data_IF_980616643265
#
_entry.id   IF_980616643265
#
_cell.length_a   1.000
_cell.length_b   1.000
_cell.length_c   1.000
_cell.angle_alpha   90.00
_cell.angle_beta   90.00
_cell.angle_gamma   90.00
#
_symmetry.space_group_name_H-M   'P 1'
#
loop_
_entity.id
_entity.type
_entity.pdbx_description
1 polymer ?
#
# COMPACT_ATOMS: atom_id res chain seq x y z
N UNK A 1 13.76 5.92 23.44
CA UNK A 1 13.47 5.32 22.28
C UNK A 1 14.20 3.74 21.85
N UNK A 2 14.05 2.47 22.18
CA UNK A 2 14.92 1.48 21.79
C UNK A 2 15.30 1.26 20.61
N UNK A 3 16.87 1.23 19.89
CA UNK A 3 17.37 0.80 18.72
C UNK A 3 16.95 -0.44 18.18
N UNK A 4 16.66 -0.39 17.38
CA UNK A 4 16.57 -1.87 16.20
C UNK A 4 17.24 -2.00 15.46
N UNK A 5 17.47 -3.25 15.12
CA UNK A 5 17.93 -3.67 14.21
C UNK A 5 16.67 -4.54 13.05
N UNK A 6 17.10 -3.82 11.28
CA UNK A 6 16.24 -4.46 10.20
C UNK A 6 16.53 -5.17 9.42
N UNK A 7 15.94 -6.22 8.57
CA UNK A 7 16.43 -6.65 7.33
C UNK A 7 15.12 -6.43 6.52
N UNK A 8 15.30 -5.90 5.01
CA UNK A 8 15.02 -5.72 4.18
C UNK A 8 15.10 -7.20 3.28
N UNK A 9 13.81 -7.67 3.25
CA UNK A 9 13.59 -8.47 2.60
C UNK A 9 12.95 -8.71 0.71
N UNK A 10 13.66 -8.83 0.42
CA UNK A 10 12.99 -8.30 -1.29
C UNK A 10 13.72 -7.12 -1.90
N UNK A 11 14.60 -7.56 -2.89
CA UNK A 11 15.55 -5.86 -3.46
C UNK A 11 14.66 -5.82 -4.82
N UNK A 12 13.67 -5.82 -5.76
CA UNK A 12 12.97 -5.24 -6.73
C UNK A 12 12.96 -3.81 -6.35
N UNK A 13 12.23 -3.49 -7.78
CA UNK A 13 12.48 -2.08 -7.88
C UNK A 13 11.94 -0.86 -6.81
N UNK A 14 11.25 -1.32 -5.80
CA UNK A 14 10.39 -0.65 -4.63
C UNK A 14 11.34 -0.82 -3.53
N UNK A 15 11.98 -1.39 -3.11
CA UNK A 15 12.99 -1.57 -1.61
C UNK A 15 14.06 -0.75 -1.64
N UNK A 16 14.86 -0.22 -2.20
CA UNK A 16 15.89 0.44 -2.47
C UNK A 16 15.95 1.98 -1.74
N UNK A 17 14.27 2.63 -1.55
CA UNK A 17 14.28 3.50 -1.16
C UNK A 17 14.14 3.62 0.34
N UNK A 18 13.53 2.57 0.84
CA UNK A 18 13.39 2.11 1.77
C UNK A 18 14.24 1.86 3.05
N UNK A 19 15.67 0.83 2.05
CA UNK A 19 16.75 0.75 2.53
C UNK A 19 17.42 2.56 3.54
N UNK A 20 17.78 3.13 2.23
CA UNK A 20 18.17 4.36 2.83
C UNK A 20 17.48 5.30 4.06
N UNK A 21 16.12 5.22 4.14
CA UNK A 21 15.06 5.66 5.14
C UNK A 21 15.21 4.95 5.89
N UNK A 22 15.50 3.53 6.23
CA UNK A 22 16.12 3.22 7.34
C UNK A 22 17.14 2.92 8.09
N UNK A 23 18.24 3.17 7.14
CA UNK A 23 19.79 3.55 7.26
C UNK A 23 19.52 5.03 8.10
N UNK A 24 18.91 6.18 8.07
CA UNK A 24 18.74 7.14 8.37
C UNK A 24 18.12 7.61 9.18
N UNK A 25 16.91 6.60 10.06
CA UNK A 25 16.57 6.32 10.84
C UNK A 25 16.35 6.69 12.25
N UNK A 26 17.06 7.74 13.14
CA UNK A 26 17.37 7.66 14.53
C UNK A 26 17.73 6.47 15.63
N UNK A 27 15.92 5.66 15.48
CA UNK A 27 15.59 4.46 16.16
C UNK A 27 16.40 3.35 15.42
N UNK A 28 16.76 3.32 14.27
CA UNK A 28 17.60 2.18 13.62
C UNK A 28 18.86 2.17 13.92
N UNK A 29 19.22 0.64 14.38
CA UNK A 29 20.76 0.83 14.73
C UNK A 29 21.61 -0.22 13.72
N UNK A 30 20.90 -1.10 12.97
CA UNK A 30 21.77 -1.66 11.79
C UNK A 30 20.60 -2.12 10.73
N UNK A 31 20.96 -1.88 9.89
CA UNK A 31 20.07 -2.74 8.61
C UNK A 31 21.06 -3.52 7.92
N UNK A 32 20.27 -4.75 7.35
CA UNK A 32 20.88 -5.59 6.47
C UNK A 32 20.03 -6.05 5.31
N UNK A 33 19.97 -6.73 4.18
CA UNK A 33 19.32 -6.90 3.15
C UNK A 33 19.24 -8.44 2.86
N UNK A 34 18.22 -8.56 2.44
CA UNK A 34 18.13 -10.42 1.43
C UNK A 34 17.20 -10.31 0.68
N UNK A 35 17.71 -11.02 -0.57
CA UNK A 35 17.15 -11.17 -1.97
C UNK A 35 17.77 -12.91 -2.92
N UNK A 36 16.77 -13.62 -3.06
CA UNK A 36 17.22 -14.81 -3.68
C UNK A 36 18.04 -14.41 -4.83
N UNK A 37 17.65 -13.73 -5.17
CA UNK A 37 18.77 -12.87 -6.22
C UNK A 37 20.16 -11.96 -6.22
N UNK A 38 21.27 -12.56 -5.80
CA UNK A 38 22.53 -12.55 -5.38
C UNK A 38 23.02 -11.38 -5.68
N UNK A 39 22.86 -10.92 -7.48
CA UNK A 39 23.29 -9.56 -7.85
C UNK A 39 22.55 -8.42 -7.10
N UNK A 40 21.23 -8.63 -6.76
CA UNK A 40 20.56 -7.62 -5.90
C UNK A 40 20.93 -7.15 -4.69
N UNK A 41 21.41 -8.13 -3.97
CA UNK A 41 22.24 -8.44 -2.87
C UNK A 41 23.52 -7.73 -2.90
N UNK A 42 24.15 -7.72 -3.84
CA UNK A 42 25.28 -6.96 -3.75
C UNK A 42 25.47 -5.57 -4.33
N UNK A 43 24.45 -5.46 -5.15
CA UNK A 43 24.41 -4.07 -5.77
C UNK A 43 23.87 -3.24 -4.85
N UNK A 44 22.51 -3.57 -3.72
CA UNK A 44 21.95 -2.76 -2.94
C UNK A 44 23.09 -2.56 -1.59
N UNK A 45 23.55 -4.02 -1.00
CA UNK A 45 24.61 -3.97 -0.28
C UNK A 45 26.04 -2.70 -0.47
N UNK A 46 26.89 -2.45 -1.65
CA UNK A 46 27.53 -2.07 -1.72
C UNK A 46 27.29 -0.30 -1.86
N UNK A 47 26.40 -0.10 -2.93
CA UNK A 47 25.31 0.89 -2.62
C UNK A 47 25.47 2.21 -1.56
N UNK A 48 24.51 1.13 -0.49
CA UNK A 48 24.53 1.50 1.21
C UNK A 48 25.46 1.17 2.16
N UNK A 49 26.42 0.66 1.82
CA UNK A 49 27.60 0.32 2.61
C UNK A 49 27.18 -0.45 3.63
N UNK A 50 26.35 -1.47 2.91
CA UNK A 50 26.38 -2.42 4.15
C UNK A 50 27.03 -3.44 4.42
N UNK A 51 27.28 -3.89 5.62
CA UNK A 51 28.11 -5.30 5.29
C UNK A 51 27.70 -6.77 5.76
N UNK A 52 26.06 -6.46 6.28
CA UNK A 52 25.54 -7.58 6.64
C UNK A 52 24.06 -8.26 5.50
N UNK A 53 24.34 -8.95 4.94
CA UNK A 53 23.33 -9.32 4.28
C UNK A 53 23.06 -10.99 4.51
N UNK A 54 22.11 -11.36 3.49
CA UNK A 54 21.42 -12.74 3.97
C UNK A 54 20.96 -13.51 2.59
N UNK A 55 21.28 -15.01 2.52
CA UNK A 55 21.02 -15.23 0.80
C UNK A 55 19.61 -15.70 1.16
N UNK A 56 18.99 -15.88 2.04
CA UNK A 56 17.68 -16.38 1.82
C UNK A 56 16.65 -16.03 3.38
N UNK A 57 15.12 -16.19 3.08
CA UNK A 57 14.56 -15.26 4.48
C UNK A 57 15.00 -16.20 5.61
N UNK A 58 15.14 -17.42 5.80
CA UNK A 58 15.21 -18.43 6.64
C UNK A 58 16.52 -18.06 7.56
N UNK A 59 17.33 -17.59 6.84
CA UNK A 59 18.76 -17.18 7.39
C UNK A 59 18.66 -16.03 8.10
N UNK A 60 17.21 -15.27 7.79
CA UNK A 60 16.74 -13.96 8.14
C UNK A 60 16.41 -13.75 9.17
N UNK A 61 15.35 -14.90 9.69
CA UNK A 61 14.48 -15.61 10.94
C UNK A 61 15.41 -16.04 11.74
N UNK A 62 16.50 -16.90 11.45
CA UNK A 62 17.27 -17.32 12.63
C UNK A 62 18.27 -16.66 13.11
N UNK A 63 17.95 -15.19 12.55
CA UNK A 63 19.28 -14.54 12.74
C UNK A 63 18.99 -13.54 13.81
N UNK A 64 19.43 -12.69 14.46
CA UNK A 64 19.66 -11.80 15.95
C UNK A 64 18.72 -10.41 15.51
N UNK A 65 18.15 -9.87 14.25
CA UNK A 65 17.93 -9.06 13.94
C UNK A 65 16.08 -8.66 14.54
N UNK A 66 15.46 -7.81 14.97
CA UNK A 66 14.88 -7.67 15.77
C UNK A 66 13.38 -6.95 14.71
N UNK A 67 13.79 -6.83 13.46
CA UNK A 67 12.62 -6.39 12.63
C UNK A 67 12.78 -6.98 10.74
N UNK A 68 11.99 -7.04 10.54
CA UNK A 68 11.94 -7.40 8.81
C UNK A 68 10.98 -6.57 8.14
N UNK A 69 11.37 -6.22 7.42
CA UNK A 69 10.84 -5.09 5.89
C UNK A 69 10.45 -6.04 4.91
N UNK A 70 9.16 -6.63 4.84
CA UNK A 70 9.19 -7.19 3.62
C UNK A 70 8.56 -6.59 2.32
N UNK A 71 9.38 -6.73 1.28
CA UNK A 71 9.25 -6.21 -0.36
C UNK A 71 9.64 -7.22 -1.30
N UNK A 72 8.75 -8.46 -1.15
CA UNK A 72 8.61 -9.60 -1.78
C UNK A 72 7.53 -9.42 -3.18
N UNK A 73 7.20 -10.67 -3.78
CA UNK A 73 6.05 -10.53 -4.26
C UNK A 73 4.36 -10.79 -3.37
N UNK A 74 3.38 -10.05 -3.98
CA UNK A 74 2.55 -9.84 -3.10
C UNK A 74 1.98 -10.68 -2.65
N UNK A 75 1.81 -11.94 -3.08
CA UNK A 75 1.47 -13.10 -2.56
C UNK A 75 2.08 -13.59 -1.27
N UNK A 76 3.97 -13.69 -1.72
CA UNK A 76 3.80 -13.91 -0.13
C UNK A 76 3.72 -12.94 1.06
N UNK A 77 3.65 -12.28 0.85
CA UNK A 77 3.48 -10.95 2.20
C UNK A 77 3.04 -11.88 3.45
N UNK A 78 1.88 -12.65 3.09
CA UNK A 78 0.83 -13.50 4.36
C UNK A 78 1.95 -14.14 5.37
N UNK A 79 2.08 -15.11 4.08
CA UNK A 79 2.71 -16.26 4.97
C UNK A 79 3.92 -16.33 5.24
N UNK A 80 5.11 -15.00 4.69
CA UNK A 80 6.50 -14.51 5.20
C UNK A 80 6.36 -13.45 6.48
N UNK A 81 5.14 -12.51 7.16
CA UNK A 81 4.75 -12.17 7.70
C UNK A 81 4.66 -12.99 9.17
N UNK A 82 3.57 -14.31 8.57
CA UNK A 82 2.95 -14.83 9.65
C UNK A 82 4.52 -15.81 10.29
N UNK A 83 5.47 -16.41 9.84
CA UNK A 83 6.38 -17.12 9.79
C UNK A 83 7.60 -15.62 10.94
N UNK A 84 7.66 -14.70 10.48
CA UNK A 84 8.49 -13.70 10.95
C UNK A 84 8.02 -13.16 12.74
N UNK A 85 6.54 -12.97 12.55
CA UNK A 85 5.94 -12.97 14.26
C UNK A 85 6.02 -14.34 14.57
N UNK A 86 5.79 -15.31 13.67
CA UNK A 86 6.26 -16.66 15.07
C UNK A 86 7.81 -16.75 15.48
N UNK A 87 8.72 -16.22 14.89
CA UNK A 87 9.90 -16.08 15.08
C UNK A 87 10.52 -14.93 16.06
N UNK A 88 9.38 -14.28 16.84
CA UNK A 88 9.72 -13.42 17.88
C UNK A 88 10.14 -11.85 16.92
N UNK A 89 9.36 -11.28 15.51
CA UNK A 89 10.37 -10.41 14.74
C UNK A 89 9.28 -9.20 14.51
N UNK A 90 9.13 -8.01 14.33
CA UNK A 90 8.37 -6.83 14.03
C UNK A 90 8.55 -6.82 12.88
N UNK A 91 7.22 -6.81 12.00
CA UNK A 91 6.95 -7.00 10.44
C UNK A 91 6.50 -5.34 10.21
N UNK A 92 7.79 -4.87 9.05
CA UNK A 92 6.76 -4.14 8.05
C UNK A 92 6.67 -4.98 6.61
N UNK A 93 5.60 -4.27 6.08
CA UNK A 93 4.45 -5.54 4.90
C UNK A 93 4.68 -4.53 3.64
N UNK A 94 5.19 -4.91 2.91
CA UNK A 94 4.41 -3.55 1.80
C UNK A 94 2.69 -4.39 1.44
N UNK A 95 2.01 -3.73 0.55
CA UNK A 95 0.67 -4.18 0.26
C UNK A 95 0.54 -4.99 -0.74
N UNK A 96 -0.44 -6.04 -0.67
CA UNK A 96 -1.44 -6.37 0.32
C UNK A 96 -0.49 -7.11 1.56
N UNK A 97 -1.69 -7.25 2.40
CA UNK A 97 -1.44 -7.85 3.70
C UNK A 97 -0.99 -8.93 3.78
N UNK A 98 -2.04 -9.73 2.56
CA UNK A 98 -2.12 -10.96 2.20
C UNK A 98 -2.88 -11.39 1.23
N UNK A 99 -3.25 -12.46 0.84
CA UNK A 99 -4.12 -12.72 0.06
C UNK A 99 -5.06 -14.12 -0.06
N UNK A 100 -5.27 -14.06 1.40
CA UNK A 100 -6.41 -14.97 1.76
C UNK A 100 -6.80 -14.46 3.67
N UNK A 101 -8.41 -14.59 3.75
CA UNK A 101 -8.78 -14.45 4.96
C UNK A 101 -8.11 -14.97 6.33
N UNK A 102 -7.82 -16.35 5.94
CA UNK A 102 -7.17 -17.06 6.86
C UNK A 102 -5.53 -16.80 7.39
N UNK A 103 -4.52 -16.09 5.95
CA UNK A 103 -3.36 -15.44 6.39
C UNK A 103 -3.62 -14.18 6.96
N UNK A 104 -4.83 -13.57 6.98
CA UNK A 104 -4.91 -11.92 7.46
C UNK A 104 -5.51 -12.27 8.88
N UNK A 105 -6.25 -13.37 9.45
CA UNK A 105 -6.38 -13.61 10.39
C UNK A 105 -5.31 -14.57 11.51
N UNK A 106 -4.82 -15.00 10.72
CA UNK A 106 -3.71 -15.40 11.06
C UNK A 106 -2.68 -14.29 12.35
N UNK A 107 -1.89 -13.02 10.95
CA UNK A 107 -1.28 -12.70 11.36
C UNK A 107 -1.99 -11.55 12.38
N UNK A 108 -3.19 -11.37 12.35
CA UNK A 108 -4.38 -10.37 13.39
C UNK A 108 -3.79 -11.31 14.85
N UNK A 109 -3.84 -12.24 15.12
CA UNK A 109 -3.87 -13.30 16.06
C UNK A 109 -2.25 -13.48 16.44
N UNK A 110 -1.11 -13.39 15.74
CA UNK A 110 0.31 -13.67 16.45
C UNK A 110 0.37 -12.22 16.31
N UNK A 111 0.27 -11.03 16.25
CA UNK A 111 0.00 -9.69 16.55
C UNK A 111 -0.47 -9.54 18.09
N UNK A 112 -1.68 -9.69 18.03
CA UNK A 112 -2.22 -9.90 19.31
C UNK A 112 -1.39 -10.80 20.67
N UNK A 113 -1.05 -11.55 20.01
CA UNK A 113 -0.61 -13.18 21.15
C UNK A 113 0.79 -12.60 21.89
N UNK A 114 1.58 -11.75 20.36
CA UNK A 114 3.01 -11.68 21.01
C UNK A 114 2.72 -9.67 21.38
N UNK A 115 1.99 -9.42 21.32
CA UNK A 115 2.60 -7.62 21.30
C UNK A 115 3.44 -7.22 20.50
N UNK A 116 4.18 -7.88 19.16
CA UNK A 116 5.06 -7.43 18.14
C UNK A 116 4.20 -6.61 16.99
N UNK A 117 5.07 -5.56 16.97
CA UNK A 117 4.65 -4.88 15.72
C UNK A 117 4.47 -5.36 14.14
N UNK A 118 2.74 -5.45 13.78
CA UNK A 118 2.70 -5.66 12.21
C UNK A 118 2.49 -4.32 11.96
N UNK A 119 3.22 -3.60 10.71
CA UNK A 119 2.63 -2.63 9.98
C UNK A 119 2.67 -2.75 8.39
N UNK A 120 1.59 -2.39 8.21
CA UNK A 120 1.45 -2.09 6.16
C UNK A 120 1.38 -1.43 5.92
N UNK A 121 3.11 -1.17 4.90
CA UNK A 121 3.06 0.25 4.05
C UNK A 121 2.25 0.72 3.11
N UNK A 122 1.04 0.76 4.08
CA UNK A 122 -0.24 1.86 2.55
C UNK A 122 0.11 3.15 2.44
N UNK A 123 0.55 3.42 1.40
CA UNK A 123 1.41 4.77 0.50
C UNK A 123 0.09 5.69 0.74
N UNK A 124 -1.22 5.05 0.00
CA UNK A 124 -2.31 5.97 0.25
C UNK A 124 -2.70 6.48 1.33
N UNK A 125 -2.59 5.82 2.14
CA UNK A 125 -2.76 6.63 4.38
C UNK A 125 -2.49 8.06 3.87
N UNK A 126 -1.30 8.31 3.47
CA UNK A 126 -0.05 9.59 2.94
C UNK A 126 -0.66 10.43 2.16
N UNK A 127 -1.36 9.66 1.10
CA UNK A 127 -1.46 10.64 -0.02
C UNK A 127 -2.11 12.13 0.25
N UNK A 128 -2.25 13.37 -0.38
CA UNK A 128 -2.14 14.41 -0.54
C UNK A 128 -3.99 14.71 -0.12
N UNK A 129 -4.08 13.86 -0.84
CA UNK A 129 -5.86 13.75 -0.74
C UNK A 129 -6.35 13.93 0.05
N UNK A 130 -5.86 12.21 0.76
CA UNK A 130 -6.58 11.55 2.09
C UNK A 130 -6.04 12.40 3.26
N UNK A 131 -5.01 13.04 3.19
CA UNK A 131 -4.12 14.45 4.59
C UNK A 131 -5.59 14.86 4.42
N UNK A 132 -5.76 15.63 3.59
CA UNK A 132 -6.29 16.57 3.12
C UNK A 132 -7.83 16.43 3.47
N UNK A 133 -8.61 15.16 2.77
CA UNK A 133 -9.49 14.83 3.42
C UNK A 133 -10.03 14.53 4.99
N UNK A 134 -8.53 13.94 5.31
CA UNK A 134 -8.57 13.55 7.08
C UNK A 134 -9.17 15.10 7.75
N UNK A 135 -8.01 15.95 7.34
CA UNK A 135 -8.04 17.67 8.10
C UNK A 135 -9.80 18.02 7.91
N UNK A 136 -10.33 18.10 6.96
CA UNK A 136 -11.33 18.52 6.66
C UNK A 136 -12.49 18.10 7.54
N UNK A 137 -12.10 16.20 7.80
CA UNK A 137 -13.21 15.68 8.69
C UNK A 137 -13.08 16.01 9.98
N UNK A 138 -11.92 16.13 10.36
CA UNK A 138 -11.75 16.71 11.77
C UNK A 138 -12.30 18.04 11.67
N UNK A 139 -12.62 18.73 10.98
CA UNK A 139 -13.24 20.32 11.23
C UNK A 139 -14.31 19.97 11.35
N UNK A 140 -14.84 18.49 11.14
CA UNK A 140 -16.25 18.54 10.95
C UNK A 140 -16.80 19.24 9.24
N UNK A 141 -16.18 19.15 8.51
CA UNK A 141 -16.74 20.39 7.24
C UNK A 141 -17.51 19.23 6.23
N UNK A 142 -17.43 17.72 6.48
CA UNK A 142 -18.24 16.58 5.26
C UNK A 142 -19.73 16.88 5.86
N UNK A 143 -19.83 17.06 7.59
CA UNK A 143 -20.79 16.48 8.03
C UNK A 143 -20.85 15.39 8.31
N UNK A 144 -21.86 14.21 8.22
CA UNK A 144 -21.65 12.91 7.98
C UNK A 144 -21.64 12.59 6.18
N UNK A 145 -20.62 11.88 6.17
CA UNK A 145 -20.25 10.61 4.94
C UNK A 145 -21.34 9.79 4.70
N UNK A 146 -21.84 10.45 3.23
CA UNK A 146 -22.75 9.18 2.96
C UNK A 146 -22.39 8.46 1.73
N UNK A 147 -21.21 8.40 0.97
CA UNK A 147 -20.77 7.81 0.06
C UNK A 147 -19.31 8.46 -0.59
N UNK A 148 -18.35 7.68 -1.23
CA UNK A 148 -17.52 8.01 -1.53
C UNK A 148 -16.57 6.99 -2.52
N UNK A 149 -15.56 6.97 -3.24
CA UNK A 149 -14.92 6.60 -4.59
C UNK A 149 -13.62 6.06 -4.17
N UNK A 150 -12.81 4.97 -4.36
CA UNK A 150 -11.68 4.72 -4.67
C UNK A 150 -11.31 4.31 -5.57
N UNK A 151 -10.66 4.72 -6.52
CA UNK A 151 -10.18 3.81 -7.72
C UNK A 151 -8.66 3.92 -7.76
N UNK A 152 -8.51 2.29 -8.58
CA UNK A 152 -6.92 2.30 -8.99
C UNK A 152 -6.73 2.32 -10.46
N UNK A 153 -6.56 3.20 -11.23
CA UNK A 153 -6.49 2.54 -12.72
C UNK A 153 -5.43 2.67 -12.98
N UNK A 154 -4.67 1.45 -13.73
CA UNK A 154 -2.87 1.42 -13.93
C UNK A 154 -3.46 0.13 -15.17
N UNK A 155 -2.95 1.23 -16.29
CA UNK A 155 -3.15 0.17 -17.45
C UNK A 155 -1.84 -0.41 -17.59
N UNK A 156 -2.32 -1.80 -17.78
CA UNK A 156 -0.81 -2.61 -18.47
C UNK A 156 -0.04 -2.42 -19.43
N UNK A 157 -0.43 -1.14 -20.22
CA UNK A 157 0.50 -0.82 -21.16
C UNK A 157 1.33 0.33 -20.26
N UNK A 158 1.24 0.69 -19.48
CA UNK A 158 1.85 1.61 -18.56
C UNK A 158 2.80 1.75 -17.54
N UNK A 159 3.82 0.81 -18.12
CA UNK A 159 4.74 -0.05 -17.60
C UNK A 159 4.48 -1.47 -16.48
N UNK A 160 3.79 -1.68 -16.74
CA UNK A 160 3.06 -3.01 -15.86
C UNK A 160 4.28 -4.39 -16.86
N UNK A 161 3.94 -5.01 -17.91
CA UNK A 161 4.77 -5.44 -18.54
C UNK A 161 5.84 -5.18 -18.65
N UNK A 162 6.72 -4.51 -18.55
CA UNK A 162 8.37 -4.87 -18.58
C UNK A 162 8.59 -4.88 -16.49
N UNK A 163 7.77 -3.80 -16.15
CA UNK A 163 7.66 -4.90 -14.12
C UNK A 163 7.24 -6.11 -13.84
N UNK A 164 6.36 -6.36 -14.52
CA UNK A 164 6.29 -8.47 -14.29
C UNK A 164 7.59 -8.73 -15.20
N UNK A 165 7.58 -8.62 -16.39
CA UNK A 165 9.37 -9.01 -17.04
C UNK A 165 10.09 -9.23 -15.78
N UNK A 166 10.47 -8.17 -15.22
CA UNK A 166 11.39 -8.02 -14.53
C UNK A 166 11.64 -8.76 -13.18
N UNK A 167 10.43 -9.16 -12.42
CA UNK A 167 10.21 -9.98 -11.40
C UNK A 167 9.74 -10.58 -11.71
N UNK A 168 9.21 -11.66 -13.08
CA UNK A 168 9.31 -13.16 -13.11
C UNK A 168 9.58 -13.27 -14.20
N UNK A 169 10.69 -12.81 -14.93
CA UNK A 169 11.57 -13.90 -16.28
C UNK A 169 10.78 -13.64 -17.28
N UNK A 170 11.14 -15.23 -17.45
CA UNK A 170 10.28 -15.67 -18.96
C UNK A 170 9.18 -16.54 -18.53
N UNK A 171 8.75 -16.60 -17.23
CA UNK A 171 7.82 -16.79 -16.73
C UNK A 171 6.34 -15.67 -15.93
N UNK A 172 6.90 -14.50 -16.11
CA UNK A 172 6.12 -13.23 -15.46
C UNK A 172 4.61 -13.34 -15.86
N UNK A 173 4.06 -13.71 -17.40
CA UNK A 173 2.89 -13.57 -17.69
C UNK A 173 1.96 -14.42 -16.56
N UNK A 174 2.19 -15.92 -16.43
CA UNK A 174 1.64 -16.76 -14.67
C UNK A 174 1.31 -15.91 -13.75
N UNK A 175 2.06 -14.71 -13.19
CA UNK A 175 1.64 -13.83 -11.99
C UNK A 175 1.38 -12.56 -12.14
N UNK A 176 0.98 -11.93 -13.97
CA UNK A 176 1.11 -11.07 -14.42
C UNK A 176 -0.94 -10.43 -14.30
N UNK A 177 -1.79 -11.46 -14.40
CA UNK A 177 -2.97 -11.82 -14.06
C UNK A 177 -3.56 -11.94 -12.73
N UNK A 178 -2.45 -11.50 -11.78
CA UNK A 178 -2.87 -11.37 -10.20
C UNK A 178 -4.37 -10.53 -10.45
N UNK A 179 -5.60 -10.76 -9.80
CA UNK A 179 -6.84 -10.31 -9.40
C UNK A 179 -6.70 -9.07 -8.59
N UNK A 180 -7.34 -8.12 -9.55
CA UNK A 180 -7.07 -6.44 -9.36
C UNK A 180 -7.76 -6.47 -7.81
N UNK A 181 -9.19 -7.27 -7.76
CA UNK A 181 -9.32 -7.26 -6.28
C UNK A 181 -8.66 -7.67 -5.13
N UNK A 182 -7.76 -8.59 -5.52
CA UNK A 182 -6.38 -8.85 -4.34
C UNK A 182 -5.80 -7.96 -4.39
N UNK A 183 -5.77 -6.29 -4.41
CA UNK A 183 -4.98 -5.38 -4.36
C UNK A 183 -5.31 -3.97 -4.25
N UNK A 184 -6.36 -3.82 -4.00
CA UNK A 184 -7.82 -2.92 -3.52
C UNK A 184 -7.46 -1.78 -2.74
N UNK A 185 -6.08 -2.32 -1.95
CA UNK A 185 -5.69 -1.49 -0.32
C UNK A 185 -5.63 -0.06 -0.65
N UNK A 186 -5.17 1.15 -1.94
CA UNK A 186 -4.88 1.94 -2.13
C UNK A 186 -6.09 2.66 -1.95
N UNK A 187 -7.09 2.25 -2.84
CA UNK A 187 -8.54 2.61 -3.20
C UNK A 187 -8.93 2.57 -1.96
N UNK A 188 -9.00 0.84 -1.26
CA UNK A 188 -10.10 0.79 -0.04
C UNK A 188 -9.33 1.81 1.36
N UNK A 189 -8.08 1.37 1.32
CA UNK A 189 -7.58 2.40 2.43
C UNK A 189 -7.24 3.56 2.51
N UNK A 190 -7.20 4.57 1.06
CA UNK A 190 -7.51 5.82 0.94
C UNK A 190 -8.27 6.18 1.67
N UNK A 191 -9.92 6.00 1.39
CA UNK A 191 -10.86 6.28 1.54
C UNK A 191 -11.52 6.12 3.29
N UNK A 192 -11.04 4.36 3.36
CA UNK A 192 -11.40 4.13 5.20
C UNK A 192 -10.48 5.17 6.05
N UNK A 193 -9.07 5.36 5.74
CA UNK A 193 -8.58 5.88 6.53
C UNK A 193 -9.00 7.27 7.02
N UNK A 194 -10.12 8.17 5.46
CA UNK A 194 -10.53 9.30 6.01
C UNK A 194 -11.88 9.02 6.96
N UNK A 195 -12.50 7.74 6.62
CA UNK A 195 -13.70 8.03 7.85
C UNK A 195 -13.51 6.96 8.17
N UNK A 196 -12.47 6.67 8.85
CA UNK A 196 -12.29 5.80 10.47
C UNK A 196 -13.63 4.50 10.06
N UNK A 197 -14.35 3.88 8.98
CA UNK A 197 -15.38 3.44 9.53
C UNK A 197 -14.52 1.94 8.80
N UNK A 198 -15.75 0.47 8.69
CA UNK A 198 -15.18 -1.03 8.20
C UNK A 198 -15.72 -1.39 6.90
N UNK A 199 -15.77 -1.75 6.26
CA UNK A 199 -16.84 -2.89 5.34
C UNK A 199 -17.60 -4.07 6.01
N UNK A 200 -18.65 -4.08 6.01
CA UNK A 200 -19.40 -4.62 6.55
C UNK A 200 -20.23 -6.00 5.25
N UNK A 201 -20.29 -5.56 4.20
CA UNK A 201 -20.41 -6.52 2.79
C UNK A 201 -20.20 -5.30 1.18
N UNK A 202 -20.06 -6.45 0.32
CA UNK A 202 -19.78 -6.59 -0.71
C UNK A 202 -20.41 -6.84 -1.90
N UNK A 203 -20.55 -6.01 -3.19
CA UNK A 203 -21.09 -7.06 -3.71
C UNK A 203 -19.88 -6.23 -5.14
N UNK A 204 -19.68 -7.33 -6.10
CA UNK A 204 -18.72 -7.06 -7.44
C UNK A 204 -19.00 -7.71 -8.45
N UNK A 205 -18.39 -6.50 -9.69
CA UNK A 205 -18.64 -7.33 -11.04
C UNK A 205 -17.17 -7.38 -11.68
N UNK A 206 -16.66 -8.33 -12.32
CA UNK A 206 -15.85 -8.32 -12.90
C UNK A 206 -15.83 -8.09 -14.41
N UNK A 207 -14.93 -7.03 -15.36
CA UNK A 207 -14.73 -7.44 -16.73
C UNK A 207 -13.88 -8.11 -17.32
N UNK A 208 -13.91 -9.45 -18.24
CA UNK A 208 -13.27 -10.24 -18.80
C UNK A 208 -12.12 -9.80 -19.59
N UNK A 209 -11.13 -9.78 -19.60
CA UNK A 209 -10.29 -9.44 -20.80
C UNK A 209 -10.75 -9.91 -22.19
N UNK A 210 -10.17 -9.14 -22.96
CA UNK A 210 -10.30 -9.66 -24.36
C UNK A 210 -9.40 -9.03 -25.09
N UNK A 211 -8.03 -8.93 -24.48
CA UNK A 211 -6.64 -8.49 -25.54
C UNK A 211 -6.00 -9.90 -25.63
N UNK A 212 -5.67 -10.75 -27.03
CA UNK A 212 -4.82 -11.12 -26.51
C UNK A 212 -3.15 -11.42 -26.89
N UNK A 213 -3.00 -10.88 -25.48
CA UNK A 213 -1.21 -10.85 -25.07
C UNK A 213 -0.71 -12.10 -24.00
N UNK A 214 -1.61 -12.82 -23.87
CA UNK A 214 -1.46 -14.11 -22.81
C UNK A 214 -1.52 -13.45 -21.29
N UNK A 215 -1.86 -12.37 -20.95
CA UNK A 215 -1.57 -11.99 -19.70
C UNK A 215 -3.07 -12.69 -18.65
N UNK A 216 -4.16 -12.65 -19.29
CA UNK A 216 -5.14 -12.78 -18.79
C UNK A 216 -5.90 -14.22 -19.11
N UNK A 217 -5.11 -15.00 -19.87
CA UNK A 217 -5.23 -16.63 -20.58
C UNK A 217 -5.00 -17.35 -19.22
N UNK A 218 -6.61 -17.80 -18.46
CA UNK A 218 -6.86 -18.89 -17.48
C UNK A 218 -5.94 -19.99 -17.15
N UNK A 219 -5.26 -20.40 -18.24
CA UNK A 219 -4.57 -21.70 -18.47
C UNK A 219 -2.91 -21.36 -17.94
N UNK A 220 -2.82 -19.97 -18.46
CA UNK A 220 -1.86 -19.18 -17.45
C UNK A 220 -1.10 -18.57 -16.53
N UNK A 221 -2.65 -18.32 -15.97
CA UNK A 221 -2.59 -17.15 -14.86
C UNK A 221 -2.54 -18.41 -13.41
N UNK A 222 -1.75 -17.89 -12.62
CA UNK A 222 -1.41 -18.08 -11.46
C UNK A 222 -2.78 -18.55 -10.52
N UNK A 223 -3.65 -17.67 -10.99
CA UNK A 223 -5.01 -17.84 -10.40
C UNK A 223 -6.06 -17.94 -11.00
N UNK A 224 -5.83 -18.84 -12.25
CA UNK A 224 -7.09 -18.67 -13.13
C UNK A 224 -8.04 -17.59 -13.40
N UNK A 225 -7.13 -16.35 -13.05
CA UNK A 225 -8.19 -14.97 -13.25
C UNK A 225 -8.14 -14.71 -14.94
N UNK A 226 -9.29 -14.09 -14.96
CA UNK A 226 -9.57 -13.53 -16.46
C UNK A 226 -9.96 -12.11 -16.61
N UNK A 227 -10.08 -11.84 -15.24
CA UNK A 227 -10.77 -10.11 -15.21
C UNK A 227 -9.56 -9.46 -15.23
N UNK A 228 -9.60 -8.35 -15.89
CA UNK A 228 -9.00 -7.14 -16.25
C UNK A 228 -9.30 -6.37 -15.09
N UNK A 229 -10.49 -5.92 -14.78
CA UNK A 229 -11.41 -4.76 -14.14
C UNK A 229 -12.46 -5.63 -13.45
N UNK A 230 -12.33 -4.93 -12.18
CA UNK A 230 -13.29 -5.37 -11.18
C UNK A 230 -14.24 -3.98 -10.73
N UNK A 231 -15.10 -4.06 -10.36
CA UNK A 231 -15.66 -2.80 -9.77
C UNK A 231 -16.43 -3.34 -8.49
N UNK A 232 -16.64 -2.76 -7.39
CA UNK A 232 -17.08 -3.51 -5.96
C UNK A 232 -18.11 -2.50 -5.27
N UNK A 233 -19.07 -2.27 -5.02
CA UNK A 233 -20.12 -1.59 -4.52
C UNK A 233 -20.14 -2.12 -2.57
N UNK A 234 -19.47 -1.46 -1.85
CA UNK A 234 -19.49 -1.71 -0.18
C UNK A 234 -20.48 -1.19 0.32
N UNK A 235 -20.98 -1.92 2.05
CA UNK A 235 -21.50 -1.12 2.42
C UNK A 235 -20.62 -0.82 3.55
N UNK A 236 -20.51 0.18 4.20
CA UNK A 236 -20.03 0.92 5.90
C UNK A 236 -20.62 0.40 6.93
N UNK A 237 -19.91 0.30 7.97
CA UNK A 237 -20.52 -0.16 9.30
C UNK A 237 -21.44 1.38 9.91
N UNK A 238 -21.31 2.38 9.62
CA UNK A 238 -21.90 3.62 9.80
C UNK A 238 -22.59 3.82 8.36
N UNK A 239 -23.31 2.70 8.03
CA UNK A 239 -24.53 3.33 7.13
C UNK A 239 -24.08 4.01 5.35
N UNK A 240 -22.57 4.25 5.37
CA UNK A 240 -22.32 4.78 4.20
C UNK A 240 -22.28 3.55 3.07
N UNK A 241 -22.04 4.20 1.85
CA UNK A 241 -21.45 3.41 0.44
C UNK A 241 -20.01 3.64 0.38
N UNK A 242 -19.50 2.91 -0.07
CA UNK A 242 -17.93 3.13 -1.01
C UNK A 242 -18.54 2.55 -2.28
N UNK A 243 -18.07 3.09 -2.98
CA UNK A 243 -17.57 2.22 -4.32
C UNK A 243 -16.05 2.22 -5.20
N UNK A 244 -15.38 0.82 -5.40
CA UNK A 244 -14.13 0.84 -5.77
C UNK A 244 -13.81 0.72 -7.11
N UNK A 245 -13.01 0.78 -7.83
CA UNK A 245 -12.72 0.64 -8.89
C UNK A 245 -11.19 0.09 -9.09
N UNK A 246 -10.71 -1.41 -9.61
CA UNK A 246 -9.54 -1.88 -9.69
C UNK A 246 -9.30 -2.31 -11.35
N UNK A 247 -8.81 -1.60 -12.01
CA UNK A 247 -8.65 -1.85 -13.60
C UNK A 247 -7.21 -1.76 -14.02
N UNK A 248 -6.96 -2.39 -14.91
CA UNK A 248 -5.80 -2.93 -15.64
C UNK A 248 -5.75 -2.85 -17.17
N UNK A 249 -6.75 -2.64 -17.55
CA UNK A 249 -7.12 -2.19 -18.82
C UNK A 249 -8.27 -0.78 -18.93
N UNK A 250 -7.49 0.10 -19.17
CA UNK A 250 -8.48 1.54 -18.95
C UNK A 250 -7.32 2.19 -20.12
N UNK A 251 -8.59 3.18 -20.73
CA UNK A 251 -7.71 4.47 -21.17
C UNK A 251 -7.75 5.63 -20.53
N UNK A 252 -6.34 5.87 -19.59
CA UNK A 252 -5.76 6.54 -18.67
C UNK A 252 -4.66 7.52 -19.59
N UNK A 253 -4.88 8.77 -18.90
CA UNK A 253 -3.46 9.43 -19.48
C UNK A 253 -2.28 8.89 -18.88
N UNK A 254 -1.03 9.12 -18.75
CA UNK A 254 0.02 8.76 -18.74
C UNK A 254 0.20 10.02 -17.37
N UNK A 255 1.01 9.32 -16.41
CA UNK A 255 2.09 10.75 -15.35
C UNK A 255 0.56 11.41 -14.89
N UNK A 256 -0.58 10.85 -14.28
CA UNK A 256 -1.66 11.48 -13.16
C UNK A 256 -1.60 10.72 -12.41
N UNK A 257 -2.54 10.94 -11.20
CA UNK A 257 -2.72 10.16 -10.01
C UNK A 257 -3.49 8.79 -10.27
N UNK A 258 -2.77 7.57 -10.49
CA UNK A 258 -3.45 6.42 -10.58
C UNK A 258 -4.31 5.98 -9.62
N UNK A 259 -4.24 6.41 -8.36
CA UNK A 259 -5.31 6.05 -7.07
C UNK A 259 -5.63 7.44 -7.29
N UNK A 260 -7.08 7.93 -7.17
CA UNK A 260 -7.72 8.84 -6.93
C UNK A 260 -9.28 8.69 -5.86
N UNK A 261 -9.65 9.69 -5.49
CA UNK A 261 -10.66 9.81 -4.54
C UNK A 261 -11.71 10.55 -4.63
N UNK A 262 -12.63 10.53 -4.45
CA UNK A 262 -14.26 11.33 -4.28
C UNK A 262 -14.61 10.83 -3.17
N UNK A 263 -15.21 12.32 -1.86
CA UNK A 263 -15.94 11.35 -0.68
C UNK A 263 -17.01 12.63 -0.86
N UNK A 264 -18.23 12.09 -0.12
CA UNK A 264 -19.68 12.92 -0.18
C UNK A 264 -20.04 12.68 0.93
N UNK A 265 -19.91 14.11 2.03
CA UNK A 265 -21.01 14.78 2.74
C UNK A 265 -22.04 15.27 3.31
N UNK A 266 -22.52 15.14 3.61
CA UNK A 266 -23.70 16.18 3.92
C UNK A 266 -23.75 17.76 4.05
N UNK A 267 -22.43 18.09 4.22
CA UNK A 267 -21.82 19.49 4.62
C UNK A 267 -21.02 19.89 3.46
N UNK A 268 -20.34 18.85 2.49
CA UNK A 268 -19.12 18.98 2.02
C UNK A 268 -18.47 17.98 1.30
N UNK A 269 -17.87 17.86 0.76
CA UNK A 269 -17.50 16.91 -0.38
C UNK A 269 -16.16 17.28 -1.27
N UNK A 270 -15.25 16.44 -1.41
CA UNK A 270 -14.08 16.21 -1.69
C UNK A 270 -13.93 15.45 -3.59
N UNK A 271 -13.50 16.13 -4.70
CA UNK A 271 -13.29 15.44 -5.94
C UNK A 271 -12.05 15.07 -6.34
N UNK A 272 -11.64 14.35 -6.65
CA UNK A 272 -10.21 14.04 -7.28
C UNK A 272 -10.23 13.79 -8.93
N UNK A 273 -9.89 14.22 -10.06
CA UNK A 273 -10.10 14.20 -11.44
C UNK A 273 -8.81 14.26 -12.18
N UNK A 274 -8.81 13.28 -12.72
CA UNK A 274 -7.00 13.09 -13.65
C UNK A 274 -6.25 14.55 -13.66
N UNK A 275 -6.62 16.15 -13.88
CA UNK A 275 -6.23 17.06 -13.50
C UNK A 275 -6.11 17.68 -12.23
N UNK A 276 -7.16 17.84 -11.84
CA UNK A 276 -8.13 18.70 -10.80
C UNK A 276 -8.46 18.19 -9.75
N UNK A 277 -8.12 18.72 -8.33
CA UNK A 277 -9.10 18.49 -7.08
C UNK A 277 -10.01 19.43 -6.73
N UNK A 278 -11.05 19.53 -6.36
CA UNK A 278 -11.90 20.73 -6.02
C UNK A 278 -12.35 20.25 -4.30
N UNK A 279 -12.68 21.13 -3.31
CA UNK A 279 -13.44 21.13 -2.59
C UNK A 279 -14.61 21.87 -2.56
N UNK A 280 -15.61 21.31 -2.25
CA UNK A 280 -16.91 22.41 -2.23
C UNK A 280 -17.72 21.48 -0.95
N UNK A 281 -18.60 23.07 -0.92
CA UNK A 281 -19.93 23.09 0.46
C UNK A 281 -21.10 23.49 -0.25
N UNK A 282 -21.94 23.85 0.34
CA UNK A 282 -23.29 24.47 0.45
C UNK A 282 -22.98 25.94 0.23
N UNK A 283 -22.07 26.85 0.36
CA UNK A 283 -22.01 28.25 0.25
C UNK A 283 -20.74 28.45 -1.48
N UNK A 284 -20.08 26.90 -1.66
CA UNK A 284 -19.39 27.38 -3.09
C UNK A 284 -18.14 26.54 -3.17
N UNK A 285 -17.22 26.37 -3.85
CA UNK A 285 -16.16 25.50 -4.11
C UNK A 285 -14.86 26.24 -4.26
N UNK A 286 -13.90 25.63 -4.06
CA UNK A 286 -12.27 25.65 -4.48
C UNK A 286 -11.87 24.69 -4.76
N UNK A 287 -10.82 25.03 -5.70
CA UNK A 287 -9.59 24.53 -5.82
C UNK A 287 -8.73 24.13 -5.40
N UNK A 288 -8.42 22.98 -5.21
CA UNK A 288 -7.26 22.71 -4.32
C UNK A 288 -6.15 22.04 -4.57
N UNK A 289 -6.28 21.78 -5.63
CA UNK A 289 -4.70 20.78 -6.50
C UNK A 289 -3.37 20.98 -5.98
N UNK A 290 -3.70 22.66 -5.79
CA UNK A 290 -2.27 23.24 -5.52
C UNK A 290 -1.42 22.09 -4.07
N UNK A 291 -2.42 22.08 -3.21
CA UNK A 291 -2.77 22.15 -1.67
C UNK A 291 -2.23 20.13 -1.88
N UNK A 292 -2.88 19.50 -2.96
CA UNK A 292 -2.70 18.35 -2.90
C UNK A 292 -1.62 17.43 -3.40
N UNK A 293 -0.89 18.07 -4.10
CA UNK A 293 -0.12 18.37 -5.14
C UNK A 293 1.33 17.76 -4.73
N UNK A 294 1.90 16.50 -4.50
CA UNK A 294 3.27 16.31 -4.09
C UNK A 294 4.30 16.63 -5.39
N UNK A 295 4.94 17.46 -4.75
CA UNK A 295 6.14 17.90 -5.64
C UNK A 295 7.50 17.76 -5.12
N UNK A 296 8.38 17.03 -6.14
CA UNK A 296 10.00 16.79 -6.08
C UNK A 296 10.88 18.07 -5.54
N UNK A 297 11.60 17.98 -4.72
CA UNK A 297 12.76 19.42 -4.37
C UNK A 297 13.56 19.73 -5.12
N UNK A 298 13.63 18.83 -6.38
CA UNK A 298 14.45 18.81 -7.62
C UNK A 298 15.71 17.31 -7.30
N UNK A 299 15.64 16.62 -7.24
CA UNK A 299 16.34 15.70 -6.81
C UNK A 299 15.45 14.15 -7.61
N UNK A 300 15.70 14.22 -9.04
CA UNK A 300 15.54 12.81 -9.85
C UNK A 300 16.76 12.14 -9.97
N UNK A 301 16.66 10.92 -9.08
CA UNK A 301 17.68 9.90 -9.26
C UNK A 301 17.48 9.44 -10.37
N UNK A 302 18.09 9.77 -11.40
CA UNK A 302 17.84 8.67 -12.63
C UNK A 302 17.65 7.23 -12.69
N UNK A 303 16.66 6.58 -12.27
CA UNK A 303 16.26 4.98 -12.30
C UNK A 303 16.47 4.08 -13.54
N UNK A 304 17.53 3.93 -14.22
CA UNK A 304 18.00 3.37 -15.45
C UNK A 304 16.87 1.64 -15.43
N UNK A 305 16.99 1.29 -14.06
CA UNK A 305 16.38 -0.34 -13.76
C UNK A 305 14.55 0.25 -13.42
N UNK A 306 13.76 0.96 -14.30
CA UNK A 306 12.31 1.60 -13.58
C UNK A 306 11.98 1.77 -14.97
N UNK A 307 10.80 1.53 -15.70
CA UNK A 307 10.06 2.15 -16.57
C UNK A 307 10.10 3.94 -16.22
N UNK A 308 9.79 4.48 -17.24
CA UNK A 308 9.97 5.64 -17.22
C UNK A 308 8.36 6.19 -17.05
N UNK A 309 7.60 5.39 -17.49
CA UNK A 309 5.99 5.51 -17.25
C UNK A 309 5.81 5.46 -15.39
N UNK A 310 6.48 4.92 -14.50
CA UNK A 310 6.69 4.88 -13.42
C UNK A 310 7.71 5.35 -12.61
N UNK A 311 8.67 6.72 -13.29
CA UNK A 311 9.64 7.07 -12.30
C UNK A 311 9.45 7.88 -11.82
N UNK A 312 8.02 9.01 -12.19
CA UNK A 312 7.64 9.56 -11.49
C UNK A 312 6.88 9.38 -9.89
N UNK A 313 6.64 8.43 -9.90
CA UNK A 313 5.82 7.59 -8.76
C UNK A 313 6.65 7.05 -7.64
N UNK A 314 8.16 7.36 -8.09
CA UNK A 314 9.69 7.36 -7.02
C UNK A 314 10.14 8.86 -6.72
N UNK A 315 9.50 9.75 -7.59
CA UNK A 315 10.43 11.17 -7.04
C UNK A 315 9.72 12.29 -6.29
N UNK A 316 8.24 11.68 -5.83
CA UNK A 316 7.51 12.67 -6.09
C UNK A 316 7.81 13.60 -4.89
N UNK A 317 7.99 13.86 -3.47
CA UNK A 317 8.79 14.55 -2.64
C UNK A 317 7.21 15.21 -1.67
N UNK A 318 7.08 16.35 -1.57
CA UNK A 318 5.66 16.77 -0.38
C UNK A 318 5.17 17.32 -1.07
N UNK A 319 3.57 17.39 -0.60
CA UNK A 319 2.81 18.37 -0.71
C UNK A 319 2.79 19.32 0.17
N UNK A 320 1.82 20.75 0.39
CA UNK A 320 1.71 21.34 1.48
C UNK A 320 1.22 20.56 2.81
N UNK A 321 0.23 20.33 2.15
CA UNK A 321 -0.98 19.30 3.18
C UNK A 321 0.06 18.19 4.23
N UNK A 322 1.31 17.95 3.85
CA UNK A 322 1.78 17.50 5.01
C UNK A 322 2.37 17.77 5.49
N UNK A 323 2.30 17.12 6.93
CA UNK A 323 2.79 18.01 8.59
C UNK A 323 4.63 17.10 8.24
N UNK A 324 5.34 17.86 8.02
CA UNK A 324 7.29 17.40 7.56
C UNK A 324 7.80 17.48 8.97
N UNK A 325 6.80 18.17 9.88
CA UNK A 325 7.63 18.76 11.04
C UNK A 325 7.92 16.80 12.01
N UNK A 326 6.95 16.04 12.06
CA UNK A 326 7.04 14.76 12.82
C UNK A 326 8.00 14.04 12.01
N UNK A 327 9.17 14.69 10.94
CA UNK A 327 9.67 13.51 10.32
C UNK A 327 11.19 14.15 11.25
N UNK A 328 11.94 12.83 11.41
CA UNK A 328 13.40 13.00 11.69
C UNK A 328 13.82 13.76 11.02
N UNK A 329 14.70 14.54 11.14
CA UNK A 329 15.73 15.96 10.40
C UNK A 329 16.78 15.17 9.52
N UNK A 330 17.25 14.11 9.84
CA UNK A 330 17.75 12.67 8.85
C UNK A 330 17.27 12.43 7.95
N UNK A 331 16.19 12.76 7.48
CA UNK A 331 15.42 12.29 6.01
C UNK A 331 15.61 13.40 5.36
N UNK A 332 15.94 14.51 5.58
CA UNK A 332 16.47 15.89 5.07
C UNK A 332 17.04 15.20 3.57
N UNK A 333 16.47 15.84 2.10
CA UNK A 333 17.33 15.33 1.75
C UNK A 333 17.08 13.95 0.78
N UNK A 334 16.51 13.11 1.12
CA UNK A 334 16.21 11.67 1.15
C UNK A 334 14.72 11.98 0.50
N UNK A 335 15.04 11.00 -0.46
CA UNK A 335 13.74 10.27 -1.57
C UNK A 335 12.71 10.11 -0.98
N UNK A 336 11.74 10.82 -1.37
CA UNK A 336 10.19 10.42 -1.09
C UNK A 336 8.97 9.96 -2.28
N UNK A 337 9.29 9.04 -2.46
CA UNK A 337 8.13 8.41 -3.50
C UNK A 337 6.46 8.22 -3.07
N UNK A 338 5.87 7.95 -4.05
CA UNK A 338 5.01 7.39 -4.14
C UNK A 338 3.59 8.73 -3.30
N UNK A 339 3.66 9.81 -4.14
CA UNK A 339 3.06 11.04 -3.78
C UNK A 339 3.12 11.08 -1.83
N UNK A 340 4.78 11.18 -1.50
CA UNK A 340 5.15 11.48 -0.91
C UNK A 340 5.08 10.55 0.63
N UNK A 341 4.52 9.70 0.08
CA UNK A 341 4.63 8.72 1.87
C UNK A 341 5.66 7.98 2.32
N UNK A 342 6.60 7.64 1.51
CA UNK A 342 7.71 6.69 2.21
C UNK A 342 8.56 7.23 3.07
N UNK A 343 8.63 8.63 3.69
CA UNK A 343 9.33 8.71 4.75
C UNK A 343 8.38 8.66 5.90
N UNK A 344 7.13 9.08 5.93
CA UNK A 344 6.19 8.78 7.23
C UNK A 344 5.90 7.71 7.60
N UNK A 345 5.97 6.63 6.24
CA UNK A 345 5.55 5.02 6.52
C UNK A 345 6.70 4.32 7.56
N UNK A 346 8.06 4.87 7.19
CA UNK A 346 9.36 4.37 7.80
C UNK A 346 9.00 4.68 9.23
N UNK A 347 8.83 5.95 9.19
CA UNK A 347 8.97 6.78 11.00
C UNK A 347 8.35 6.29 11.54
N UNK A 348 6.84 6.25 11.06
CA UNK A 348 5.72 5.43 11.73
C UNK A 348 6.25 4.26 12.19
N UNK A 349 6.36 3.34 11.26
CA UNK A 349 7.09 1.57 11.81
C UNK A 349 8.08 1.94 12.84
N UNK A 350 9.28 2.68 12.70
CA UNK A 350 10.31 3.04 13.58
C UNK A 350 10.01 3.60 15.23
N UNK A 351 9.22 4.79 14.87
CA UNK A 351 8.47 4.73 15.91
C UNK A 351 7.58 3.51 16.77
N UNK A 352 6.83 2.73 16.48
CA UNK A 352 6.39 2.07 16.80
C UNK A 352 6.83 1.33 17.46
N UNK A 353 7.94 0.44 16.32
CA UNK A 353 8.93 -0.66 17.24
C UNK A 353 9.70 0.03 18.63
N UNK A 354 10.03 1.08 18.52
CA UNK A 354 10.88 1.66 19.26
C UNK A 354 10.65 2.21 20.50
N UNK A 355 9.18 2.67 20.87
CA UNK A 355 8.07 3.00 21.76
C UNK A 355 7.38 1.89 22.31
N UNK A 356 7.27 0.82 21.12
CA UNK A 356 6.18 0.23 21.50
C UNK A 356 4.59 0.78 21.27
N UNK A 357 3.98 1.89 20.23
CA UNK A 357 3.40 2.21 19.71
C UNK A 357 2.30 1.80 18.78
N UNK A 358 1.24 1.56 18.97
CA UNK A 358 0.79 1.49 17.72
C UNK A 358 0.59 2.28 16.30
N UNK A 359 1.37 1.41 15.20
CA UNK A 359 1.28 2.29 13.82
C UNK A 359 -0.36 2.63 13.36
N UNK A 360 -0.53 3.64 12.82
CA UNK A 360 -1.80 3.73 12.06
C UNK A 360 -2.18 2.64 10.73
N UNK A 361 -1.12 2.13 10.38
CA UNK A 361 -1.87 1.10 9.25
C UNK A 361 -1.37 -0.53 9.96
N UNK A 362 -2.04 -0.26 11.31
CA UNK A 362 -1.38 -1.61 12.07
C UNK A 362 -2.25 -2.94 11.60
N UNK A 363 -2.19 -3.70 12.59
CA UNK A 363 -2.47 -5.45 11.33
C UNK A 363 -3.85 -5.22 11.44
N UNK A 364 -4.90 -4.48 12.82
CA UNK A 364 -6.13 -4.20 12.32
C UNK A 364 -6.83 -3.66 10.97
N UNK A 365 -6.05 -2.38 11.13
CA UNK A 365 -6.43 -1.51 9.94
C UNK A 365 -5.97 -1.95 8.56
N UNK A 366 -5.12 -2.71 8.34
CA UNK A 366 -4.39 -3.59 7.21
C UNK A 366 -5.34 -4.59 6.82
N UNK A 367 -5.83 -5.39 7.69
CA UNK A 367 -7.06 -6.64 7.24
C UNK A 367 -8.26 -5.51 7.02
N UNK A 368 -8.82 -4.07 7.50
CA UNK A 368 -10.08 -3.56 7.04
C UNK A 368 -9.68 -2.86 5.90
N UNK A 369 -8.49 -2.93 5.41
CA UNK A 369 -7.94 -2.59 3.69
C UNK A 369 -7.76 -3.54 3.15
N UNK A 370 -7.80 -4.90 3.62
CA UNK A 370 -7.33 -5.95 2.39
C UNK A 370 -8.41 -6.83 2.47
N UNK A 371 -9.04 -7.33 3.18
CA UNK A 371 -10.37 -8.26 3.54
C UNK A 371 -11.37 -7.86 2.48
N UNK A 372 -11.90 -6.51 2.17
CA UNK A 372 -13.02 -6.46 1.68
C UNK A 372 -12.55 -6.45 -0.01
N UNK A 373 -11.06 -6.24 -0.50
CA UNK A 373 -10.96 -7.04 -1.57
C UNK A 373 -11.29 -8.15 -1.95
N UNK A 374 -10.41 -9.44 -1.30
CA UNK A 374 -10.59 -10.61 -1.41
C UNK A 374 -11.92 -11.10 -1.36
N UNK A 375 -12.87 -10.45 -0.54
CA UNK A 375 -14.52 -10.59 -0.39
C UNK A 375 -15.15 -10.28 -1.99
N UNK A 376 -14.73 -8.92 -2.46
CA UNK A 376 -15.21 -8.61 -3.54
C UNK A 376 -14.79 -9.37 -4.58
N UNK A 377 -13.29 -9.73 -4.86
CA UNK A 377 -13.11 -11.03 -5.91
C UNK A 377 -13.84 -12.39 -6.03
N UNK A 378 -14.40 -12.70 -4.32
CA UNK A 378 -15.18 -14.01 -4.21
C UNK A 378 -16.71 -13.50 -4.46
N UNK A 379 -16.86 -12.36 -5.00
CA UNK A 379 -18.48 -11.88 -5.66
C UNK A 379 -18.38 -11.64 -6.74
N UNK A 380 -17.19 -11.29 -7.42
CA UNK A 380 -17.23 -11.63 -8.81
C UNK A 380 -17.42 -12.63 -9.67
N UNK A 381 -16.86 -13.41 -8.97
CA UNK A 381 -16.94 -14.77 -9.32
C UNK A 381 -18.22 -15.82 -8.93
N UNK A 382 -18.98 -14.66 -8.26
CA UNK A 382 -19.89 -15.52 -8.02
C UNK A 382 -21.51 -14.48 -8.63
N UNK A 383 -20.86 -14.06 -10.18
CA UNK A 383 -21.99 -13.00 -10.50
C UNK A 383 -22.52 -11.63 -9.84
N UNK A 384 -21.79 -11.30 -8.90
CA UNK A 384 -21.61 -9.90 -8.26
C UNK A 384 -22.83 -10.60 -6.71
N UNK A 385 -23.27 -11.56 -6.73
CA UNK A 385 -23.72 -12.09 -5.14
C UNK A 385 -23.03 -11.44 -3.90
N UNK A 386 -23.97 -10.94 -2.88
CA UNK A 386 -23.65 -9.85 -1.93
C UNK A 386 -23.02 -10.67 -0.76
N UNK A 387 -21.87 -10.44 -1.04
CA UNK A 387 -21.18 -11.10 0.32
C UNK A 387 -21.21 -10.72 1.56
N UNK A 388 -20.73 -11.16 3.00
CA UNK A 388 -20.73 -10.35 4.22
C UNK A 388 -19.51 -10.01 4.13
N UNK A 389 -18.58 -9.34 4.82
CA UNK A 389 -17.13 -9.33 4.86
C UNK A 389 -16.65 -9.07 6.32
N UNK A 390 -16.02 -10.16 6.66
CA UNK A 390 -15.43 -10.26 8.10
C UNK A 390 -14.55 -9.34 8.59
N UNK A 391 -14.81 -8.62 9.84
CA UNK A 391 -14.10 -7.69 11.06
C UNK A 391 -13.32 -8.51 11.76
N UNK A 392 -12.18 -8.09 12.13
CA UNK A 392 -11.20 -8.72 13.19
C UNK A 392 -11.01 -7.80 14.54
N UNK A 393 -12.02 -6.59 14.96
CA UNK A 393 -12.04 -5.94 15.53
C UNK A 393 -11.03 -4.90 15.80
N UNK A 394 -10.78 -4.61 17.07
CA UNK A 394 -9.64 -3.23 17.14
C UNK A 394 -8.63 -3.57 17.82
N UNK A 395 -7.41 -2.93 17.71
CA UNK A 395 -6.41 -3.21 18.41
C UNK A 395 -6.17 -3.25 20.20
N UNK A 396 -5.22 -3.74 20.74
CA UNK A 396 -5.37 -3.30 22.28
C UNK A 396 -5.21 -2.58 22.01
N UNK A 397 -5.60 -1.65 23.18
CA UNK A 397 -5.16 -0.44 23.76
C UNK A 397 -3.91 -0.19 24.25
N UNK A 398 -3.15 0.79 23.76
CA UNK A 398 -1.86 0.96 24.25
C UNK A 398 -1.67 1.10 25.63
N UNK A 399 -0.90 0.09 26.24
CA UNK A 399 -0.50 -0.51 27.77
C UNK A 399 0.31 1.43 28.67
#
# INVERSE_FOLDING_TARGET
MRRFSVAIVGLGQFAPEFVELFQAHPAVSEVSVCDIVPERVASVAERNGLTRTFDDFEAVLDSDVDAVAIFTQRWMHGPMAIEALRRGKHVYSAVPMGVSVEEIREIVELTRSTGLTYMMGETSYYYPAVVFCRDQLARGAFGNIIYAEGEYLHDMADGFYEAFKYSGGEGWRATASFPPMLYPTHSVGGVLAVTGSHITSVSCLGVKDTTDDGVFDTAVSAWGNEFSNESALFTTADGGILRVNEFRRVGIAPFRPEVRFSIYGTQGAYEQQTGSSVWQTHDGWEEVTARVTARSAGQTTERSDVDAALAETFTSGFAPVHDTDVLPHSFAGKSNGHEGSHQFLVNDFAVAVSTGSVPPVNAWTAARYTVPGIVAHQSALQDGARLPVPDFGEPPAAG
#
